data_IF_395747265422
#
_entry.id   IF_395747265422
#
_cell.length_a   1.000
_cell.length_b   1.000
_cell.length_c   1.000
_cell.angle_alpha   90.00
_cell.angle_beta   90.00
_cell.angle_gamma   90.00
#
_symmetry.space_group_name_H-M   'P 1'
#
loop_
_entity.id
_entity.type
_entity.pdbx_description
1 polymer ?
#
# COMPACT_ATOMS: atom_id res chain seq x y z
N UNK A 1 -34.70 -0.76 -18.46
CA UNK A 1 -33.84 -1.20 -18.72
C UNK A 1 -33.78 -2.02 -20.33
N UNK A 2 -34.58 -1.81 -21.43
CA UNK A 2 -34.63 -2.04 -22.60
C UNK A 2 -33.78 -1.18 -23.34
N UNK A 3 -33.43 -0.52 -23.31
CA UNK A 3 -32.80 0.15 -24.63
C UNK A 3 -31.74 0.00 -25.22
N UNK A 4 -30.58 -0.76 -24.52
CA UNK A 4 -29.68 -1.37 -24.51
C UNK A 4 -29.51 -2.67 -25.40
N UNK A 5 -30.29 -3.01 -26.11
CA UNK A 5 -30.56 -4.22 -26.82
C UNK A 5 -30.48 -3.80 -28.10
N UNK A 6 -30.83 -2.29 -28.49
CA UNK A 6 -30.76 -1.95 -29.69
C UNK A 6 -30.05 -1.36 -30.27
N UNK A 7 -28.86 -0.81 -29.43
CA UNK A 7 -27.94 0.11 -29.74
C UNK A 7 -26.63 -0.23 -30.02
N UNK A 8 -26.30 0.58 -31.25
CA UNK A 8 -24.86 -0.09 -32.25
C UNK A 8 -23.82 -0.22 -31.05
N UNK A 9 -23.38 -1.06 -31.02
CA UNK A 9 -21.62 -1.37 -29.92
C UNK A 9 -20.76 -0.16 -29.71
N UNK A 10 -20.95 0.63 -30.66
CA UNK A 10 -20.26 1.96 -30.34
C UNK A 10 -21.06 2.69 -29.64
N UNK A 11 -22.46 3.09 -29.55
CA UNK A 11 -23.19 3.54 -28.91
C UNK A 11 -23.18 3.34 -27.63
N UNK A 12 -23.94 1.63 -27.51
CA UNK A 12 -23.72 1.33 -25.95
C UNK A 12 -22.53 1.59 -24.92
N UNK A 13 -21.28 1.56 -26.07
CA UNK A 13 -20.03 1.86 -25.00
C UNK A 13 -19.72 3.30 -24.85
N UNK A 14 -20.31 3.97 -26.05
CA UNK A 14 -20.16 5.79 -25.56
C UNK A 14 -20.88 5.38 -24.15
N UNK A 15 -22.05 5.51 -24.22
CA UNK A 15 -22.96 5.13 -23.00
C UNK A 15 -22.52 4.86 -21.48
N UNK A 16 -21.60 3.74 -21.97
CA UNK A 16 -21.13 3.31 -20.80
C UNK A 16 -20.20 4.04 -20.17
N UNK A 17 -19.44 4.54 -21.07
CA UNK A 17 -18.12 5.44 -20.48
C UNK A 17 -19.11 6.74 -20.11
N UNK A 18 -20.10 7.33 -20.84
CA UNK A 18 -20.60 8.51 -20.26
C UNK A 18 -21.18 8.35 -18.85
N UNK A 19 -21.29 7.37 -18.32
CA UNK A 19 -21.91 6.87 -16.79
C UNK A 19 -20.73 6.91 -16.10
N UNK A 20 -20.07 5.98 -16.49
CA UNK A 20 -18.86 5.99 -15.81
C UNK A 20 -18.04 7.33 -15.16
N UNK A 21 -18.38 8.20 -16.24
CA UNK A 21 -17.82 9.62 -15.95
C UNK A 21 -18.51 10.64 -15.03
N UNK A 22 -19.91 10.19 -15.08
CA UNK A 22 -21.06 10.41 -13.73
C UNK A 22 -20.63 9.94 -12.54
N UNK A 23 -19.97 8.68 -12.27
CA UNK A 23 -19.33 8.15 -11.64
C UNK A 23 -20.61 6.94 -11.30
N UNK A 24 -21.69 6.27 -12.10
CA UNK A 24 -22.79 5.90 -11.90
C UNK A 24 -21.95 4.55 -12.90
N UNK A 25 -21.54 3.51 -11.85
CA UNK A 25 -20.85 2.12 -12.14
C UNK A 25 -22.36 1.56 -12.53
N UNK A 26 -23.62 1.23 -12.25
CA UNK A 26 -24.79 0.73 -12.20
C UNK A 26 -24.74 -0.25 -11.11
N UNK A 27 -25.87 -1.61 -11.47
CA UNK A 27 -25.87 -1.83 -10.82
C UNK A 27 -25.56 -3.69 -10.36
N UNK A 28 -25.74 -4.07 -9.81
CA UNK A 28 -24.65 -5.80 -9.49
C UNK A 28 -26.21 -6.43 -9.94
N UNK A 29 -26.33 -7.56 -10.88
CA UNK A 29 -27.08 -8.31 -11.04
C UNK A 29 -27.72 -9.25 -10.69
N UNK A 30 -26.71 -9.80 -9.26
CA UNK A 30 -26.89 -10.47 -8.20
C UNK A 30 -27.99 -10.35 -7.17
N UNK A 31 -27.60 -9.17 -6.64
CA UNK A 31 -28.42 -8.19 -5.76
C UNK A 31 -29.10 -6.68 -5.88
N UNK A 32 -29.49 -6.70 -7.08
CA UNK A 32 -30.10 -5.43 -7.46
C UNK A 32 -29.13 -3.94 -6.90
N UNK A 33 -28.45 -3.78 -5.85
CA UNK A 33 -27.70 -2.93 -5.36
C UNK A 33 -26.93 -1.85 -6.20
N UNK A 34 -26.68 -0.58 -6.02
CA UNK A 34 -25.87 0.41 -6.79
C UNK A 34 -24.22 0.16 -6.53
N UNK A 35 -23.33 -0.36 -7.52
CA UNK A 35 -21.65 -0.82 -7.74
C UNK A 35 -21.28 0.74 -7.00
N UNK A 36 -21.69 1.55 -7.08
CA UNK A 36 -20.80 2.52 -6.93
C UNK A 36 -20.87 2.53 -5.31
N UNK A 37 -21.84 2.51 -4.53
CA UNK A 37 -22.12 2.35 -3.19
C UNK A 37 -21.45 1.51 -2.19
N UNK A 38 -21.50 0.27 -3.08
CA UNK A 38 -20.53 -1.05 -2.90
C UNK A 38 -19.22 -0.90 -2.56
N UNK A 39 -18.70 -0.65 -3.66
CA UNK A 39 -17.11 0.51 -3.58
C UNK A 39 -16.89 0.88 -2.55
N UNK A 40 -17.64 2.00 -2.58
CA UNK A 40 -17.34 3.44 -1.50
C UNK A 40 -17.41 2.47 -0.21
N UNK A 41 -18.10 1.60 0.21
CA UNK A 41 -17.75 1.07 1.16
C UNK A 41 -16.45 0.22 1.81
N UNK A 42 -16.33 -0.57 0.61
CA UNK A 42 -15.06 -1.85 0.82
C UNK A 42 -14.10 -0.96 0.35
N UNK A 43 -13.97 0.62 -0.11
CA UNK A 43 -12.64 1.06 -0.45
C UNK A 43 -11.80 2.10 0.77
N UNK A 44 -12.24 1.97 1.73
CA UNK A 44 -11.95 2.33 2.91
C UNK A 44 -10.80 1.62 3.33
N UNK A 45 -11.55 -0.03 3.96
CA UNK A 45 -10.82 -0.93 4.62
C UNK A 45 -9.44 -1.46 4.15
N UNK A 46 -9.70 -1.21 2.11
CA UNK A 46 -8.34 -1.77 1.32
C UNK A 46 -7.68 -0.27 1.97
N UNK A 47 -7.67 0.74 1.57
CA UNK A 47 -6.73 2.06 1.70
C UNK A 47 -5.90 1.69 3.17
N UNK A 48 -6.77 1.61 4.39
CA UNK A 48 -6.45 1.74 5.63
C UNK A 48 -5.34 0.66 5.85
N UNK A 49 -5.99 -1.07 5.46
CA UNK A 49 -4.33 -1.65 4.96
C UNK A 49 -3.25 -1.54 4.41
N UNK A 50 -3.50 -0.73 3.25
CA UNK A 50 -2.68 -0.58 2.61
C UNK A 50 -1.71 0.69 3.11
N UNK A 51 -1.69 1.35 3.69
CA UNK A 51 -1.45 2.78 4.35
C UNK A 51 -0.93 2.23 5.97
N UNK A 52 -1.42 1.41 6.28
CA UNK A 52 -0.88 0.56 7.70
C UNK A 52 0.41 -0.18 7.25
N UNK A 53 0.60 -1.04 6.21
CA UNK A 53 1.07 -1.79 5.91
C UNK A 53 2.73 -0.92 5.57
N UNK A 54 2.42 0.31 4.61
CA UNK A 54 3.21 1.37 3.89
C UNK A 54 4.38 2.13 5.08
N UNK A 55 3.75 2.45 6.37
CA UNK A 55 3.45 2.71 7.22
C UNK A 55 5.01 2.03 7.83
N UNK A 56 4.65 0.82 8.41
CA UNK A 56 5.47 -0.34 8.98
C UNK A 56 6.80 -0.61 7.98
N UNK A 57 6.02 -0.34 7.21
CA UNK A 57 7.43 -0.36 5.91
C UNK A 57 8.25 0.57 5.73
N UNK A 58 7.94 1.77 5.98
CA UNK A 58 8.66 3.06 6.00
C UNK A 58 9.92 2.84 7.43
N UNK A 59 9.08 3.02 8.44
CA UNK A 59 9.36 2.91 9.90
C UNK A 59 10.32 2.16 9.94
N UNK A 60 10.85 0.87 9.69
CA UNK A 60 11.18 -0.35 9.69
C UNK A 60 12.46 -0.45 8.45
N UNK A 61 12.17 -0.09 6.98
CA UNK A 61 12.31 -0.31 5.85
C UNK A 61 14.09 0.76 5.58
N UNK A 62 13.53 2.03 5.88
CA UNK A 62 14.50 2.93 5.76
C UNK A 62 15.44 2.98 6.55
N UNK A 63 14.84 3.08 7.91
CA UNK A 63 16.86 3.28 9.06
C UNK A 63 17.72 1.78 8.65
N UNK A 64 16.85 0.70 8.66
CA UNK A 64 17.30 -1.00 8.09
C UNK A 64 18.16 -0.40 6.76
N UNK A 65 17.75 0.20 5.69
CA UNK A 65 18.28 0.34 4.32
C UNK A 65 19.85 1.48 4.89
N UNK A 66 19.71 2.49 5.32
CA UNK A 66 20.93 3.07 6.05
C UNK A 66 21.93 2.35 6.85
N UNK A 67 21.18 1.25 7.69
CA UNK A 67 22.25 0.24 8.46
C UNK A 67 22.99 -0.73 7.29
N UNK A 68 22.06 -0.94 6.47
CA UNK A 68 22.41 -2.18 5.25
C UNK A 68 23.77 -1.49 4.69
N UNK A 69 23.28 -0.14 4.38
CA UNK A 69 24.64 0.49 3.38
C UNK A 69 25.91 1.33 4.06
N UNK A 70 25.90 0.99 5.79
CA UNK A 70 27.15 0.78 6.66
C UNK A 70 28.29 -0.56 6.38
N UNK A 71 27.35 -1.88 6.16
CA UNK A 71 27.75 -3.00 6.04
C UNK A 71 27.96 -3.60 4.85
N UNK A 72 27.91 -2.85 3.82
CA UNK A 72 27.61 -3.38 2.48
C UNK A 72 29.02 -4.30 2.14
N UNK A 73 30.09 -4.40 2.78
CA UNK A 73 31.54 -5.18 2.51
C UNK A 73 31.13 -6.17 3.66
N UNK A 74 30.54 -5.82 4.61
CA UNK A 74 30.51 -6.76 5.98
C UNK A 74 29.26 -8.53 5.14
N UNK A 75 29.32 -9.94 6.04
CA UNK A 75 28.65 -10.84 5.47
C UNK A 75 27.33 -10.36 5.74
N UNK A 76 27.32 -9.32 6.41
CA UNK A 76 26.20 -9.35 7.20
C UNK A 76 25.26 -8.32 6.10
N UNK A 77 25.91 -7.59 5.81
CA UNK A 77 25.47 -6.63 4.11
C UNK A 77 24.96 -7.56 2.97
N UNK A 78 25.87 -8.67 3.02
CA UNK A 78 25.33 -9.75 1.76
C UNK A 78 24.51 -10.81 2.01
N UNK A 79 24.33 -10.49 3.06
CA UNK A 79 23.20 -11.67 3.50
C UNK A 79 21.49 -10.70 3.69
N UNK A 80 21.83 -9.70 4.25
CA UNK A 80 20.65 -8.57 4.08
C UNK A 80 20.45 -8.48 2.19
N UNK A 81 21.42 -8.02 1.74
CA UNK A 81 21.13 -8.06 0.30
C UNK A 81 20.36 -9.20 -0.26
N UNK A 82 20.89 -10.31 -0.08
CA UNK A 82 20.26 -11.35 -0.34
C UNK A 82 19.28 -11.38 0.03
N UNK A 83 18.50 -11.31 1.49
CA UNK A 83 17.21 -11.46 1.62
C UNK A 83 16.63 -10.60 1.22
N UNK A 84 16.79 -9.60 0.93
CA UNK A 84 15.52 -8.22 -0.06
C UNK A 84 15.66 -8.94 -0.92
N UNK A 85 16.88 -9.65 -2.40
CA UNK A 85 16.28 -10.07 -3.54
C UNK A 85 14.98 -11.48 -3.54
N UNK A 86 15.40 -12.09 -2.07
CA UNK A 86 14.24 -13.29 -1.53
C UNK A 86 13.11 -12.52 -1.53
N UNK A 87 13.06 -11.45 -1.17
CA UNK A 87 11.61 -10.95 -0.73
C UNK A 87 10.90 -11.29 -1.99
N UNK A 88 10.95 -11.18 -3.13
CA UNK A 88 9.99 -11.20 -4.12
C UNK A 88 9.55 -12.73 -4.53
N UNK A 89 10.68 -13.39 -3.95
CA UNK A 89 10.90 -14.99 -4.18
C UNK A 89 9.31 -15.66 -3.34
N UNK A 90 8.89 -15.29 -2.21
CA UNK A 90 8.20 -15.58 -1.14
C UNK A 90 6.65 -15.04 -1.51
N UNK A 91 5.70 -16.23 -1.81
CA UNK A 91 4.33 -15.25 -2.49
C UNK A 91 3.43 -14.89 -0.88
N UNK A 92 3.61 -13.62 -1.34
CA UNK A 92 2.78 -13.11 0.29
C UNK A 92 1.86 -13.76 0.52
N UNK A 93 0.69 -14.53 -0.06
CA UNK A 93 -0.50 -15.41 0.78
C UNK A 93 -0.04 -16.36 1.48
N UNK A 94 1.15 -17.19 0.76
CA UNK A 94 1.44 -18.19 1.57
C UNK A 94 2.32 -17.88 2.93
N UNK A 95 3.02 -16.71 2.86
CA UNK A 95 3.50 -16.08 4.06
C UNK A 95 2.38 -15.59 4.63
N UNK A 96 1.51 -14.88 4.42
CA UNK A 96 -0.09 -15.00 5.47
C UNK A 96 -0.83 -16.09 5.99
N UNK A 97 -0.75 -17.23 5.32
CA UNK A 97 -1.21 -18.22 5.65
C UNK A 97 0.02 -18.80 6.95
N UNK A 98 1.12 -18.90 6.61
CA UNK A 98 2.16 -19.61 7.56
C UNK A 98 2.11 -18.62 9.25
N UNK A 99 2.51 -17.60 9.01
CA UNK A 99 2.04 -16.18 9.69
C UNK A 99 1.06 -16.69 10.65
N UNK A 100 -0.57 -16.89 9.93
CA UNK A 100 -2.14 -16.82 10.46
C UNK A 100 -1.75 -18.12 10.96
N UNK A 101 -1.24 -19.51 11.00
CA UNK A 101 -1.48 -20.49 10.97
C UNK A 101 -0.59 -20.30 12.61
N UNK A 102 0.94 -19.62 12.49
CA UNK A 102 1.61 -19.80 13.72
C UNK A 102 1.40 -18.86 14.84
N UNK A 103 0.50 -17.84 14.20
CA UNK A 103 0.12 -16.76 15.20
C UNK A 103 -1.20 -17.71 16.13
N UNK A 104 -1.65 -18.44 16.00
CA UNK A 104 -3.44 -19.32 16.18
C UNK A 104 -3.03 -20.38 17.12
N UNK A 105 -1.48 -21.08 16.46
CA UNK A 105 -0.87 -21.67 17.41
C UNK A 105 0.06 -21.23 19.04
N UNK A 106 0.52 -20.00 18.88
CA UNK A 106 0.95 -19.74 19.86
C UNK A 106 0.15 -18.59 20.89
N UNK A 107 -0.86 -18.53 20.46
CA UNK A 107 -2.21 -17.70 21.30
C UNK A 107 -2.10 -16.32 21.21
N UNK A 108 -1.48 -15.84 20.21
CA UNK A 108 -1.58 -14.20 19.98
C UNK A 108 -2.49 -13.74 19.92
N UNK A 109 -2.65 -13.15 21.00
CA UNK A 109 -4.01 -11.90 20.71
C UNK A 109 -4.57 -10.97 20.19
N UNK A 110 -3.45 -11.20 18.74
CA UNK A 110 -3.58 -10.83 17.11
C UNK A 110 -4.88 -11.77 16.63
N UNK A 111 -6.01 -11.29 16.51
CA UNK A 111 -7.41 -11.71 15.81
C UNK A 111 -6.86 -12.10 14.36
N UNK A 112 -6.66 -13.53 13.95
CA UNK A 112 -6.24 -13.95 12.79
C UNK A 112 -7.52 -13.50 11.80
N UNK A 113 -8.79 -12.83 12.22
CA UNK A 113 -9.87 -12.88 10.99
C UNK A 113 -10.72 -11.43 11.20
N UNK A 114 -11.05 -10.98 10.13
CA UNK A 114 -11.85 -9.48 9.96
C UNK A 114 -11.37 -8.45 10.84
N UNK A 115 -12.24 -7.53 10.77
CA UNK A 115 -11.69 -6.04 11.37
C UNK A 115 -11.86 -5.51 12.83
N UNK A 116 -13.07 -6.31 12.80
CA UNK A 116 -12.95 -5.75 14.28
C UNK A 116 -13.76 -7.19 14.69
N UNK A 117 -13.72 -7.82 15.89
CA UNK A 117 -14.44 -8.90 16.86
C UNK A 117 -16.45 -8.49 16.85
N UNK A 118 -16.81 -9.63 16.65
CA UNK A 118 -18.47 -9.44 16.24
C UNK A 118 -19.10 -8.62 17.01
N UNK A 119 -19.01 -8.70 18.83
CA UNK A 119 -19.39 -8.64 19.89
C UNK A 119 -19.36 -7.02 19.92
N UNK A 120 -19.05 -6.12 19.04
CA UNK A 120 -18.82 -4.97 18.73
C UNK A 120 -19.82 -4.61 17.20
N UNK A 121 -20.76 -3.60 17.52
CA UNK A 121 -21.48 -2.58 16.53
C UNK A 121 -20.22 -2.28 14.92
N UNK A 122 -20.59 -2.68 14.39
CA UNK A 122 -19.95 -1.87 12.75
C UNK A 122 -20.90 -0.57 12.67
N UNK A 123 -20.35 0.81 13.17
CA UNK A 123 -21.18 1.68 12.96
C UNK A 123 -20.28 2.28 11.73
N UNK A 124 -20.85 2.68 10.60
CA UNK A 124 -20.23 2.96 9.55
C UNK A 124 -20.29 4.72 8.98
N UNK A 125 -19.71 5.56 9.20
CA UNK A 125 -19.81 7.02 9.03
C UNK A 125 -18.85 7.11 7.83
N UNK A 126 -17.68 7.17 7.90
CA UNK A 126 -16.59 7.25 6.91
C UNK A 126 -16.35 6.46 6.10
N UNK A 127 -16.24 5.07 6.54
CA UNK A 127 -16.14 4.05 6.21
C UNK A 127 -14.78 3.47 6.97
N UNK A 128 -13.99 4.47 7.54
CA UNK A 128 -12.80 3.91 8.19
C UNK A 128 -13.03 3.56 9.21
N UNK A 129 -12.82 2.13 9.36
CA UNK A 129 -13.32 1.58 10.86
C UNK A 129 -12.84 2.40 11.86
N UNK A 130 -11.20 2.94 12.06
CA UNK A 130 -10.70 3.27 13.40
C UNK A 130 -11.13 4.95 13.68
N UNK A 131 -11.41 5.61 12.32
CA UNK A 131 -12.46 6.59 12.45
C UNK A 131 -13.36 6.69 12.68
N UNK A 132 -14.43 5.86 12.11
CA UNK A 132 -15.41 5.85 12.85
C UNK A 132 -15.83 5.49 14.33
N UNK A 133 -14.76 4.53 15.17
CA UNK A 133 -15.10 4.11 16.23
C UNK A 133 -13.90 5.73 17.02
N UNK A 134 -13.47 5.99 16.64
CA UNK A 134 -12.97 7.34 17.52
C UNK A 134 -14.34 8.14 17.45
N UNK A 135 -14.76 8.75 16.45
CA UNK A 135 -16.35 9.43 16.21
C UNK A 135 -17.70 8.95 16.96
N UNK A 136 -17.40 7.73 16.86
CA UNK A 136 -18.69 6.89 18.08
C UNK A 136 -18.83 7.60 19.19
N UNK A 137 -20.16 7.66 19.94
CA UNK A 137 -20.62 7.75 21.03
C UNK A 137 -20.66 6.66 21.79
N UNK A 138 -19.58 5.62 21.58
CA UNK A 138 -19.72 4.30 22.41
C UNK A 138 -18.58 4.65 23.97
N UNK A 139 -19.59 3.85 24.97
CA UNK A 139 -18.91 3.51 25.77
C UNK A 139 -17.53 2.37 26.05
N UNK A 140 -17.54 2.08 24.90
CA UNK A 140 -16.27 0.90 25.14
C UNK A 140 -15.15 1.21 23.68
N UNK A 141 -15.29 2.68 23.33
CA UNK A 141 -14.20 3.32 22.25
C UNK A 141 -12.76 2.67 21.99
N UNK A 142 -11.89 2.21 23.44
CA UNK A 142 -11.00 2.07 23.80
C UNK A 142 -10.83 0.57 23.41
N UNK A 143 -11.51 -0.16 23.89
CA UNK A 143 -11.55 -1.90 23.42
C UNK A 143 -12.21 -1.78 22.37
N UNK A 144 -12.77 -1.13 21.68
CA UNK A 144 -13.00 -1.24 20.00
C UNK A 144 -11.44 -0.61 19.16
N UNK A 145 -10.71 0.25 19.82
CA UNK A 145 -9.76 0.81 19.19
C UNK A 145 -8.46 -0.50 18.81
N UNK A 146 -8.35 -0.35 20.37
CA UNK A 146 -7.16 -2.01 20.86
C UNK A 146 -7.61 -3.24 20.14
N UNK A 147 -8.96 -3.50 20.01
CA UNK A 147 -9.50 -5.15 19.06
C UNK A 147 -8.68 -4.74 17.37
N UNK A 148 -9.35 -3.43 17.00
CA UNK A 148 -9.35 -3.20 15.51
C UNK A 148 -7.96 -3.36 15.40
N UNK A 149 -7.04 -2.53 16.16
CA UNK A 149 -5.41 -2.55 16.12
C UNK A 149 -4.93 -4.22 16.11
N UNK A 150 -5.76 -5.20 16.83
CA UNK A 150 -4.84 -6.12 16.92
C UNK A 150 -5.35 -6.89 15.97
N UNK A 151 -6.79 -6.86 15.15
CA UNK A 151 -7.27 -7.36 13.72
C UNK A 151 -6.03 -6.86 12.53
N UNK A 152 -6.00 -5.57 12.72
CA UNK A 152 -4.73 -5.13 11.79
C UNK A 152 -3.20 -5.14 11.16
N UNK A 153 -2.83 -5.97 12.29
CA UNK A 153 -1.73 -6.01 13.12
C UNK A 153 -0.85 -6.93 11.93
N UNK A 154 -1.64 -8.58 12.30
CA UNK A 154 -1.50 -9.47 11.09
C UNK A 154 -1.11 -9.16 9.76
N UNK A 155 -2.45 -8.63 9.12
CA UNK A 155 -2.64 -8.46 7.69
C UNK A 155 -1.58 -7.45 7.04
N UNK A 156 -1.12 -6.26 8.00
CA UNK A 156 -0.78 -5.02 8.15
C UNK A 156 0.88 -5.49 7.67
N UNK A 157 0.98 -6.56 8.70
CA UNK A 157 2.79 -7.35 8.47
C UNK A 157 2.77 -8.23 8.11
N UNK A 158 2.19 -8.99 7.40
CA UNK A 158 2.29 -9.85 5.85
C UNK A 158 2.50 -8.61 4.94
N UNK A 159 2.17 -8.22 4.90
CA UNK A 159 1.92 -6.99 3.18
C UNK A 159 3.39 -6.13 3.95
N UNK A 160 3.55 -5.90 4.78
CA UNK A 160 5.00 -4.64 4.89
C UNK A 160 6.16 -5.75 5.46
N UNK A 161 6.42 -6.73 5.42
CA UNK A 161 7.55 -7.47 5.08
C UNK A 161 7.98 -7.51 3.69
N UNK A 162 7.32 -7.89 2.64
CA UNK A 162 7.63 -7.55 1.45
C UNK A 162 8.29 -5.78 1.21
N UNK A 163 7.39 -4.78 1.36
CA UNK A 163 7.44 -3.70 1.23
C UNK A 163 8.81 -3.07 1.79
N UNK A 164 8.82 -3.61 2.91
CA UNK A 164 10.06 -3.01 3.79
C UNK A 164 11.41 -4.09 3.55
N UNK A 165 11.50 -5.01 2.79
CA UNK A 165 13.09 -5.38 1.92
C UNK A 165 12.97 -4.28 0.54
N UNK A 166 11.87 -3.91 0.31
CA UNK A 166 12.05 -3.51 -0.93
C UNK A 166 12.49 -2.05 -0.62
N UNK A 167 11.72 -0.90 0.73
CA UNK A 167 12.27 -0.26 0.56
C UNK A 167 14.03 -0.10 1.17
N UNK A 168 13.94 -1.27 1.88
CA UNK A 168 15.84 -1.33 2.82
C UNK A 168 16.83 -1.28 1.89
N UNK A 169 16.43 -2.17 0.57
CA UNK A 169 17.14 -2.17 -0.61
C UNK A 169 17.15 -1.06 -1.49
N UNK A 170 16.04 -0.52 -1.80
CA UNK A 170 16.47 1.19 -2.67
C UNK A 170 17.21 1.85 -1.88
N UNK A 171 16.74 2.20 -0.64
CA UNK A 171 17.40 2.92 0.51
C UNK A 171 18.75 2.52 0.61
N UNK A 172 18.61 1.10 0.54
CA UNK A 172 20.61 1.34 0.89
C UNK A 172 21.61 1.43 -0.38
N UNK A 173 20.68 1.24 -1.46
CA UNK A 173 21.83 0.91 -2.91
C UNK A 173 22.14 2.71 -2.97
N UNK A 174 20.70 3.65 -2.72
CA UNK A 174 20.71 4.78 -2.69
C UNK A 174 21.75 5.79 -1.87
N UNK A 175 22.25 5.05 -0.33
CA UNK A 175 23.07 5.43 0.39
C UNK A 175 24.09 5.46 -0.28
N UNK A 176 24.33 3.90 -0.40
CA UNK A 176 26.14 3.13 -0.53
C UNK A 176 26.55 3.91 -1.81
N UNK A 177 25.47 4.56 -2.99
CA UNK A 177 25.72 5.58 -4.28
C UNK A 177 25.97 7.02 -3.73
N UNK A 178 25.29 7.74 -2.41
CA UNK A 178 25.53 8.95 -2.21
C UNK A 178 26.95 8.68 -0.84
N UNK A 179 27.50 7.91 -0.70
CA UNK A 179 28.70 7.92 0.84
C UNK A 179 30.02 7.54 -0.30
N UNK A 180 29.78 7.58 -2.02
CA UNK A 180 30.92 7.54 -3.05
C UNK A 180 31.57 8.77 -3.33
N UNK A 181 30.63 9.32 -3.53
CA UNK A 181 29.88 10.81 -4.01
C UNK A 181 31.65 11.66 -3.76
N UNK A 182 31.60 12.93 -4.68
CA UNK A 182 33.18 13.44 -4.13
C UNK A 182 33.05 14.53 -2.99
N UNK A 183 31.97 14.73 -3.05
CA UNK A 183 31.78 15.99 -1.75
C UNK A 183 31.90 15.16 -0.11
N UNK A 184 31.47 13.98 -0.19
CA UNK A 184 31.87 12.97 1.26
C UNK A 184 32.91 13.04 0.70
N UNK A 185 34.01 12.25 0.12
CA UNK A 185 35.50 12.54 0.36
C UNK A 185 35.97 13.91 0.49
N UNK A 186 35.69 14.98 0.21
CA UNK A 186 35.71 16.79 0.61
C UNK A 186 35.53 16.36 2.25
N UNK A 187 34.36 16.21 2.74
CA UNK A 187 33.88 16.71 3.65
C UNK A 187 34.75 15.58 4.68
N UNK A 188 35.57 14.20 4.50
CA UNK A 188 36.18 13.45 5.14
C UNK A 188 37.72 14.07 5.20
N UNK A 189 37.93 14.93 3.96
CA UNK A 189 39.55 15.25 3.56
C UNK A 189 39.30 17.03 4.96
N UNK A 190 37.78 17.50 4.99
CA UNK A 190 38.30 18.97 6.40
C UNK A 190 37.84 18.21 7.68
N UNK A 191 38.24 16.99 7.84
CA UNK A 191 38.27 16.26 9.43
C UNK A 191 36.77 16.50 10.04
N UNK A 192 35.75 16.04 9.31
CA UNK A 192 34.34 16.36 9.66
C UNK A 192 34.36 14.95 10.66
N UNK A 193 33.36 14.73 11.85
CA UNK A 193 32.68 13.45 12.03
C UNK A 193 32.39 12.72 11.60
N UNK A 194 32.05 11.37 11.62
CA UNK A 194 31.68 10.32 10.54
C UNK A 194 29.99 10.74 10.80
N UNK A 195 29.44 10.70 12.18
CA UNK A 195 28.30 11.00 12.54
C UNK A 195 27.76 12.61 11.63
N UNK A 196 28.62 13.83 11.52
CA UNK A 196 28.16 14.65 10.92
C UNK A 196 27.65 14.77 9.48
N UNK A 197 28.85 14.01 9.35
CA UNK A 197 28.37 13.71 7.67
C UNK A 197 27.62 12.54 6.94
N UNK A 198 27.13 11.84 7.99
CA UNK A 198 25.82 10.86 7.87
C UNK A 198 24.46 11.60 7.90
N UNK A 199 24.37 12.12 8.99
CA UNK A 199 22.65 13.54 9.46
C UNK A 199 22.92 14.64 8.40
N UNK A 200 24.23 14.91 7.85
CA UNK A 200 24.02 16.35 6.95
C UNK A 200 24.40 16.28 5.76
N UNK A 201 25.28 14.80 5.29
CA UNK A 201 25.32 14.71 3.84
C UNK A 201 24.35 13.62 3.28
N UNK A 202 24.75 12.59 3.82
CA UNK A 202 24.33 10.92 3.04
C UNK A 202 22.31 10.86 3.30
N UNK A 203 22.20 11.30 4.80
CA UNK A 203 20.51 10.59 4.83
C UNK A 203 19.79 12.00 3.99
N UNK A 204 20.21 13.37 4.26
CA UNK A 204 19.76 14.32 3.75
C UNK A 204 19.70 14.20 2.04
N UNK A 205 20.83 14.00 1.41
CA UNK A 205 21.06 13.90 -0.20
C UNK A 205 20.00 12.34 -0.53
N UNK A 206 20.09 11.67 0.12
CA UNK A 206 19.09 10.29 0.05
C UNK A 206 17.71 10.45 -0.06
N UNK A 207 17.62 10.79 1.20
CA UNK A 207 15.51 10.95 1.52
C UNK A 207 14.96 11.46 0.31
N UNK A 208 15.29 12.77 -0.47
CA UNK A 208 14.72 13.28 -2.03
C UNK A 208 13.84 11.80 -2.65
N UNK A 209 15.58 11.01 -2.82
CA UNK A 209 15.14 9.80 -4.19
C UNK A 209 14.63 9.06 -3.96
N UNK A 210 13.80 8.78 -2.34
CA UNK A 210 12.95 7.71 -1.51
C UNK A 210 11.89 7.94 -1.76
N UNK A 211 11.13 9.25 -2.34
CA UNK A 211 9.83 9.34 -2.49
C UNK A 211 8.96 8.96 -3.61
N UNK A 212 9.66 8.94 -4.74
CA UNK A 212 8.96 8.39 -5.81
C UNK A 212 8.82 6.84 -5.43
N UNK A 213 9.70 6.33 -4.83
CA UNK A 213 9.64 4.53 -4.14
C UNK A 213 8.20 4.85 -3.26
N UNK A 214 7.70 5.57 -2.57
CA UNK A 214 6.46 5.16 -1.56
C UNK A 214 5.23 5.16 -2.30
N UNK A 215 4.96 5.45 -3.65
CA UNK A 215 4.09 5.45 -4.67
C UNK A 215 4.34 4.14 -5.14
N UNK A 216 5.25 3.54 -5.57
CA UNK A 216 5.67 2.53 -6.22
C UNK A 216 5.65 1.33 -5.14
N UNK A 217 5.69 1.13 -4.03
CA UNK A 217 5.56 0.51 -2.97
C UNK A 217 4.07 0.53 -2.36
N UNK A 218 3.75 1.44 -2.31
CA UNK A 218 1.98 1.56 -2.29
C UNK A 218 1.19 0.89 -3.74
N UNK A 219 1.48 0.93 -4.70
CA UNK A 219 0.91 0.20 -5.78
C UNK A 219 1.03 -1.24 -5.74
N UNK A 220 2.50 -1.45 -5.33
CA UNK A 220 2.82 -3.27 -4.98
C UNK A 220 1.91 -3.66 -3.58
N UNK A 221 1.90 -2.96 -2.55
CA UNK A 221 1.26 -3.49 -1.36
C UNK A 221 -0.42 -3.63 -2.16
N UNK A 222 -0.88 -2.54 -2.69
CA UNK A 222 -2.42 -2.64 -3.12
C UNK A 222 -2.74 -3.99 -3.99
N UNK A 223 -1.69 -4.08 -4.77
CA UNK A 223 -1.73 -5.42 -5.46
C UNK A 223 -1.68 -6.97 -4.81
N UNK A 224 -1.14 -6.82 -3.89
CA UNK A 224 -0.93 -8.11 -2.30
C UNK A 224 -1.94 -7.90 -1.78
N UNK A 225 -2.50 -6.79 -1.42
CA UNK A 225 -3.17 -6.64 -0.40
C UNK A 225 -5.05 -7.79 -0.66
N UNK A 226 -5.19 -7.17 -2.28
CA UNK A 226 -6.17 -8.37 -2.51
C UNK A 226 -6.67 -9.63 -2.63
N UNK A 227 -5.38 -10.27 -2.49
CA UNK A 227 -5.31 -11.93 -1.81
C UNK A 227 -5.13 -12.00 -0.22
N UNK A 228 -4.68 -10.88 0.01
CA UNK A 228 -4.48 -10.78 1.76
C UNK A 228 -5.94 -10.84 2.16
N UNK A 229 -6.31 -10.08 1.61
CA UNK A 229 -7.87 -9.41 2.10
C UNK A 229 -8.81 -10.76 2.37
N UNK A 230 -8.60 -11.62 1.40
CA UNK A 230 -9.46 -12.94 1.32
C UNK A 230 -8.92 -13.92 2.72
N UNK A 231 -8.08 -13.70 2.25
CA UNK A 231 -7.18 -14.24 3.37
C UNK A 231 -7.56 -14.62 4.90
N UNK A 232 -7.63 -13.12 5.27
CA UNK A 232 -7.72 -12.46 6.59
C UNK A 232 -9.28 -12.25 6.72
N UNK A 233 -9.66 -12.64 6.03
CA UNK A 233 -11.55 -11.86 5.79
C UNK A 233 -11.53 -10.29 5.82
N UNK A 234 -10.55 -9.60 5.98
CA UNK A 234 -10.91 -8.32 5.95
C UNK A 234 -11.70 -7.72 4.90
N UNK A 235 -12.53 -6.64 5.19
CA UNK A 235 -13.71 -6.12 4.56
C UNK A 235 -13.01 -5.25 3.01
N UNK A 236 -12.13 -5.75 2.33
CA UNK A 236 -11.71 -4.67 1.41
C UNK A 236 -11.74 -4.79 0.43
N UNK A 237 -11.48 -4.28 -1.23
CA UNK A 237 -12.50 -4.28 -2.41
C UNK A 237 -11.19 -5.65 -3.51
N UNK A 238 -10.61 -5.95 -2.79
CA UNK A 238 -9.98 -7.40 -3.39
C UNK A 238 -10.63 -8.75 -2.94
N UNK A 239 -11.10 -9.03 -1.84
CA UNK A 239 -12.26 -9.67 -1.28
C UNK A 239 -13.75 -9.27 -1.68
N UNK A 240 -14.18 -8.24 -1.97
CA UNK A 240 -15.68 -7.83 -2.59
C UNK A 240 -15.47 -8.43 -4.09
N UNK A 241 -14.30 -8.40 -4.77
CA UNK A 241 -14.46 -8.65 -6.25
C UNK A 241 -13.93 -9.55 -6.31
N UNK A 242 -13.41 -10.75 -5.37
CA UNK A 242 -13.20 -12.21 -5.70
C UNK A 242 -14.59 -12.89 -5.04
N UNK A 243 -15.23 -12.15 -4.49
CA UNK A 243 -16.95 -12.66 -3.97
C UNK A 243 -17.02 -12.71 -5.23
N UNK A 244 -17.52 -11.26 -5.92
CA UNK A 244 -18.38 -10.92 -7.52
C UNK A 244 -17.67 -12.14 -8.25
N UNK A 245 -16.31 -12.64 -8.30
CA UNK A 245 -16.22 -13.37 -9.48
C UNK A 245 -16.59 -14.97 -8.97
N UNK A 246 -17.01 -15.40 -7.94
CA UNK A 246 -17.19 -16.80 -7.20
C UNK A 246 -18.85 -16.85 -7.73
N UNK A 247 -19.41 -15.68 -7.24
CA UNK A 247 -20.76 -15.60 -8.01
C UNK A 247 -21.39 -15.53 -9.64
N UNK A 248 -20.27 -14.93 -10.34
CA UNK A 248 -20.26 -14.55 -11.56
C UNK A 248 -20.91 -13.70 -12.13
N UNK A 249 -20.95 -12.28 -11.04
CA UNK A 249 -21.53 -11.05 -11.10
C UNK A 249 -20.77 -10.12 -12.35
N UNK A 250 -20.91 -10.35 -13.54
CA UNK A 250 -20.09 -9.28 -14.46
C UNK A 250 -19.55 -8.05 -14.06
N UNK A 251 -21.28 -7.44 -14.17
CA UNK A 251 -21.20 -6.02 -13.96
C UNK A 251 -20.03 -5.39 -12.47
N UNK A 252 -20.56 -6.09 -11.65
CA UNK A 252 -19.40 -5.77 -10.60
C UNK A 252 -17.99 -6.56 -10.42
N UNK A 253 -17.73 -7.33 -11.82
CA UNK A 253 -16.58 -7.36 -12.18
C UNK A 253 -15.94 -6.35 -12.84
N UNK A 254 -16.72 -6.00 -14.04
CA UNK A 254 -16.47 -4.72 -14.57
C UNK A 254 -16.35 -3.20 -13.49
N UNK A 255 -17.14 -3.08 -12.64
CA UNK A 255 -16.76 -1.96 -11.85
C UNK A 255 -15.84 -1.94 -11.05
N UNK A 256 -15.27 -2.82 -10.51
CA UNK A 256 -14.35 -3.41 -9.45
C UNK A 256 -13.30 -3.07 -10.30
N UNK A 257 -13.18 -3.84 -11.71
CA UNK A 257 -11.85 -3.52 -12.08
C UNK A 257 -11.50 -2.24 -12.99
N UNK A 258 -12.46 -1.44 -13.17
CA UNK A 258 -12.35 -0.13 -13.86
C UNK A 258 -11.98 0.61 -12.23
N UNK A 259 -12.68 0.71 -11.21
CA UNK A 259 -12.53 1.54 -10.41
C UNK A 259 -11.10 1.27 -9.51
N UNK A 260 -10.60 0.09 -9.54
CA UNK A 260 -9.02 0.02 -9.31
C UNK A 260 -8.33 -0.08 -9.97
N UNK A 261 -8.60 0.10 -11.53
CA UNK A 261 -7.85 1.48 -12.55
C UNK A 261 -7.58 2.57 -12.39
N UNK A 262 -8.87 3.47 -12.05
CA UNK A 262 -8.52 4.43 -11.62
C UNK A 262 -8.15 5.13 -10.44
N UNK A 263 -8.42 4.11 -9.37
CA UNK A 263 -7.53 4.37 -8.12
C UNK A 263 -5.92 4.12 -8.51
N UNK A 264 -5.54 3.30 -8.91
CA UNK A 264 -4.21 3.10 -9.33
C UNK A 264 -3.39 4.02 -9.86
N UNK A 265 -3.74 5.17 -11.12
CA UNK A 265 -4.03 5.75 -11.74
C UNK A 265 -3.79 7.28 -10.82
N UNK A 266 -4.72 7.43 -9.87
CA UNK A 266 -4.61 8.23 -9.21
C UNK A 266 -3.27 8.73 -8.28
N UNK A 267 -3.58 7.21 -8.06
CA UNK A 267 -1.95 7.18 -7.04
C UNK A 267 -0.68 7.52 -7.81
N UNK A 268 -0.60 7.21 -8.91
CA UNK A 268 0.69 7.69 -9.74
C UNK A 268 0.68 8.82 -9.96
N UNK A 269 -0.36 9.62 -11.10
CA UNK A 269 -0.89 11.44 -10.78
C UNK A 269 -0.31 11.70 -9.32
N UNK A 270 -1.12 11.32 -8.10
CA UNK A 270 -0.29 12.39 -7.01
C UNK A 270 0.95 12.38 -6.72
N UNK A 271 1.39 10.90 -7.00
CA UNK A 271 2.93 10.77 -7.27
C UNK A 271 4.13 11.46 -8.02
N UNK A 272 3.33 11.85 -9.31
CA UNK A 272 4.12 12.70 -10.19
C UNK A 272 3.70 13.97 -9.86
N UNK A 273 2.69 14.46 -8.97
CA UNK A 273 2.72 15.28 -8.71
C UNK A 273 3.79 16.27 -6.95
N UNK A 274 3.47 14.94 -6.53
CA UNK A 274 4.42 15.24 -5.13
C UNK A 274 5.89 15.09 -5.58
N UNK A 275 6.51 14.25 -6.64
CA UNK A 275 7.75 14.67 -7.36
C UNK A 275 8.12 16.07 -7.77
N UNK A 276 7.34 16.73 -8.30
CA UNK A 276 7.03 17.98 -8.80
C UNK A 276 6.95 18.96 -7.67
N UNK A 277 6.95 19.42 -6.68
CA UNK A 277 6.63 20.08 -6.10
C UNK A 277 7.87 19.91 -5.31
N UNK A 278 8.46 18.28 -4.75
CA UNK A 278 9.62 18.41 -3.91
C UNK A 278 10.99 18.15 -4.60
N UNK A 279 11.07 18.02 -6.23
CA UNK A 279 12.33 17.52 -6.65
C UNK A 279 12.60 19.33 -7.75
N UNK A 280 12.38 20.43 -7.60
CA UNK A 280 12.64 21.57 -8.88
C UNK A 280 13.55 21.14 -10.05
N UNK A 281 14.45 20.19 -9.18
CA UNK A 281 15.74 20.26 -9.97
C UNK A 281 15.77 19.53 -11.45
N UNK A 282 14.64 18.59 -11.46
CA UNK A 282 14.19 18.02 -12.77
C UNK A 282 13.98 19.50 -13.78
N UNK A 283 13.92 20.52 -13.23
CA UNK A 283 13.85 21.14 -14.28
C UNK A 283 14.48 21.86 -15.01
N UNK A 284 15.94 21.29 -14.26
CA UNK A 284 17.46 22.02 -15.26
C UNK A 284 18.00 21.15 -16.24
N UNK A 285 17.66 19.93 -16.20
CA UNK A 285 17.54 19.15 -17.16
C UNK A 285 17.00 19.31 -18.45
N UNK A 286 16.22 20.00 -18.62
CA UNK A 286 15.70 20.70 -20.15
C UNK A 286 16.64 21.74 -20.78
N UNK A 287 16.97 22.46 -19.94
CA UNK A 287 18.31 23.59 -20.29
C UNK A 287 20.11 23.20 -20.11
N UNK A 288 20.31 22.23 -19.98
CA UNK A 288 21.33 21.28 -20.32
C UNK A 288 21.41 20.40 -21.43
N UNK A 289 20.77 20.48 -22.54
CA UNK A 289 20.64 19.50 -23.67
C UNK A 289 20.75 20.49 -24.99
N UNK A 290 20.92 21.36 -25.03
CA UNK A 290 21.50 22.42 -26.14
C UNK A 290 23.02 22.85 -25.76
#
# INVERSE_FOLDING_TARGET
MNHLAELNWFDAYFNYVKSLLNGDFGISFTNGQSLTAQILQVFPATITLCLSALIVSLIIGIPLGFFAATQQQNMLGKALNIVGTLSLAIPVFWLGLVLMYYASLNQWEISAVGEIHPIYPKQKVTGFLLLDIWLSDSPYKLKMMQNTLQHLALPALVLAIPATLEIMHVTQDRAAYVMRQNYIKVAKTRGWTPFRIWTTHIIRNTLPSLLPMIARTFILIFAFGMLIENIFSWGGIGRWLINALAIQDYNAISAGVVAIGVFVLLVDMMTGFIRVILDPSDKKDWYGSY
#
